data_IF_513974990922
#
_entry.id   IF_513974990922
#
_cell.length_a   1.000
_cell.length_b   1.000
_cell.length_c   1.000
_cell.angle_alpha   90.00
_cell.angle_beta   90.00
_cell.angle_gamma   90.00
#
_symmetry.space_group_name_H-M   'P 1'
#
loop_
_entity.id
_entity.type
_entity.pdbx_description
1 polymer ?
#
# COMPACT_ATOMS: atom_id res chain seq x y z
N UNK A 1 -7.31 12.21 15.58
CA UNK A 1 -7.07 11.43 14.10
C UNK A 1 -6.61 9.97 14.33
N UNK A 2 -7.68 9.36 13.67
CA UNK A 2 -7.17 7.53 14.27
C UNK A 2 -6.55 7.61 12.59
N UNK A 3 -5.53 6.35 13.57
CA UNK A 3 -4.02 5.89 12.78
C UNK A 3 -5.18 4.32 12.20
N UNK A 4 -4.85 4.16 11.01
CA UNK A 4 -5.52 3.04 10.58
C UNK A 4 -4.29 2.16 9.54
N UNK A 5 -4.49 0.85 9.49
CA UNK A 5 -3.76 0.07 8.37
C UNK A 5 -3.65 0.60 7.11
N UNK A 6 -4.85 0.94 6.80
CA UNK A 6 -5.31 1.58 5.42
C UNK A 6 -4.49 3.14 5.15
N UNK A 7 -4.29 3.56 6.48
CA UNK A 7 -3.06 5.06 5.96
C UNK A 7 -2.22 4.84 5.64
N UNK A 8 -1.50 3.43 6.60
CA UNK A 8 -0.22 2.90 6.24
C UNK A 8 0.37 2.78 4.88
N UNK A 9 -0.73 1.79 4.34
CA UNK A 9 -0.99 1.07 3.54
C UNK A 9 -0.53 2.17 2.13
N UNK A 10 -1.55 3.14 2.45
CA UNK A 10 -1.67 4.30 1.01
C UNK A 10 -0.17 5.00 1.10
N UNK A 11 0.34 5.06 2.31
CA UNK A 11 1.73 5.92 2.40
C UNK A 11 3.04 4.96 1.58
N UNK A 12 3.01 3.69 2.10
CA UNK A 12 3.90 3.08 1.38
C UNK A 12 3.73 2.75 -0.41
N UNK A 13 2.20 2.50 -0.74
CA UNK A 13 2.02 2.62 -1.56
C UNK A 13 2.19 3.76 -2.96
N UNK A 14 2.15 4.76 -2.05
CA UNK A 14 2.46 6.47 -2.76
C UNK A 14 4.36 6.36 -2.84
N UNK A 15 4.32 5.87 -1.94
CA UNK A 15 6.52 5.93 -2.30
C UNK A 15 6.66 5.36 -3.31
N UNK A 16 5.58 3.55 -3.65
CA UNK A 16 6.08 3.08 -4.84
C UNK A 16 5.79 3.75 -6.32
N UNK A 17 4.81 4.57 -6.01
CA UNK A 17 4.38 5.69 -7.17
C UNK A 17 5.06 6.04 -7.45
N UNK A 18 6.23 7.08 -6.80
CA UNK A 18 7.08 8.10 -6.90
C UNK A 18 8.40 7.26 -7.24
N UNK A 19 8.36 6.13 -7.06
CA UNK A 19 9.48 5.29 -7.28
C UNK A 19 10.50 5.47 -8.86
N UNK A 20 9.40 6.13 -10.10
CA UNK A 20 9.90 5.68 -11.33
C UNK A 20 9.51 4.43 -11.61
N UNK A 21 8.44 3.66 -10.92
CA UNK A 21 7.86 2.72 -11.24
C UNK A 21 6.90 2.76 -12.50
N UNK A 22 7.23 1.80 -13.22
CA UNK A 22 5.72 1.07 -14.45
C UNK A 22 5.02 0.38 -13.71
N UNK A 23 4.99 -0.56 -12.80
CA UNK A 23 4.58 -1.47 -12.58
C UNK A 23 4.64 -1.55 -10.78
N UNK A 24 3.46 -1.31 -10.00
CA UNK A 24 2.75 -1.41 -8.76
C UNK A 24 2.11 -2.48 -8.56
N UNK A 25 2.44 -2.98 -7.30
CA UNK A 25 1.23 -4.53 -7.13
C UNK A 25 1.73 -4.06 -5.62
N UNK A 26 -0.10 -4.33 -5.48
CA UNK A 26 -0.55 -4.10 -3.92
C UNK A 26 -1.12 -5.66 -3.41
N UNK A 27 -0.83 -6.42 -2.90
CA UNK A 27 -1.78 -7.30 -2.17
C UNK A 27 -1.71 -6.99 -0.51
N UNK A 28 -3.01 -7.47 -0.05
CA UNK A 28 -4.01 -7.29 0.81
C UNK A 28 -5.12 -8.60 1.44
N UNK A 29 -4.46 -9.23 2.39
CA UNK A 29 -4.46 -10.74 2.85
C UNK A 29 -5.19 -10.75 4.02
N UNK A 30 -6.34 -11.49 4.39
CA UNK A 30 -6.26 -11.61 5.74
C UNK A 30 -6.63 -12.97 6.06
N UNK A 31 -6.67 -13.86 7.45
CA UNK A 31 -6.94 -14.68 7.22
C UNK A 31 -5.51 -15.63 8.48
N UNK A 32 -6.04 -16.73 8.83
CA UNK A 32 -5.58 -17.25 9.93
C UNK A 32 -5.32 -16.47 10.92
N UNK A 33 -5.63 -15.53 11.44
CA UNK A 33 -5.33 -14.40 12.20
C UNK A 33 -4.34 -13.45 12.11
N UNK A 34 -4.59 -13.23 11.24
CA UNK A 34 -3.15 -12.47 10.32
C UNK A 34 -3.81 -11.48 9.24
N UNK A 35 -3.40 -10.05 9.47
CA UNK A 35 -3.14 -9.14 8.73
C UNK A 35 -2.08 -8.83 7.90
N UNK A 36 -1.91 -9.30 6.36
CA UNK A 36 -0.97 -9.20 5.84
C UNK A 36 -0.66 -8.27 4.54
N UNK A 37 -0.16 -7.10 4.12
CA UNK A 37 0.00 -6.33 2.88
C UNK A 37 1.53 -6.89 2.13
N UNK A 38 1.41 -6.53 1.08
CA UNK A 38 2.84 -6.45 0.30
C UNK A 38 2.39 -5.33 -0.95
N UNK A 39 3.12 -4.84 -1.08
CA UNK A 39 3.64 -3.37 -1.76
C UNK A 39 5.19 -3.63 -2.58
N UNK A 40 4.75 -3.79 -3.92
CA UNK A 40 6.01 -4.26 -5.14
C UNK A 40 5.74 -2.86 -5.61
N UNK A 41 7.10 -2.91 -6.35
CA UNK A 41 7.46 -1.72 -7.38
C UNK A 41 8.63 -2.35 -8.14
N UNK A 42 8.74 -1.97 -9.46
CA UNK A 42 9.94 -2.03 -10.49
C UNK A 42 10.23 -0.32 -10.73
N UNK A 43 10.59 0.78 -9.74
CA UNK A 43 11.33 1.63 -9.67
C UNK A 43 13.03 1.47 -9.32
N UNK A 44 13.38 2.55 -9.19
CA UNK A 44 14.55 2.67 -8.92
C UNK A 44 15.62 1.76 -8.02
N UNK A 45 14.65 1.49 -6.90
CA UNK A 45 15.31 0.64 -5.60
C UNK A 45 16.14 1.52 -5.28
N UNK A 46 16.63 0.75 -3.83
CA UNK A 46 17.83 1.31 -2.97
C UNK A 46 19.22 0.27 -2.90
N UNK A 47 20.20 1.07 -3.05
CA UNK A 47 21.61 0.34 -2.58
C UNK A 47 21.55 -0.20 -1.18
N UNK A 48 22.04 -1.05 -0.13
CA UNK A 48 22.14 -1.53 1.03
C UNK A 48 22.24 0.02 1.95
N UNK A 49 22.91 0.75 1.58
CA UNK A 49 23.33 1.68 2.53
C UNK A 49 21.91 2.96 2.69
N UNK A 50 21.09 2.48 1.39
CA UNK A 50 19.54 3.68 1.17
C UNK A 50 19.31 3.10 2.20
N UNK A 51 19.15 1.60 1.69
CA UNK A 51 17.89 0.92 2.67
C UNK A 51 18.10 1.13 3.98
N UNK A 52 19.33 1.11 4.35
CA UNK A 52 20.11 1.33 6.17
C UNK A 52 19.09 2.27 6.63
N UNK A 53 19.31 3.78 5.45
CA UNK A 53 18.77 4.86 6.07
C UNK A 53 17.55 5.23 5.96
N UNK A 54 16.58 4.23 5.00
CA UNK A 54 15.25 4.67 4.88
C UNK A 54 14.72 3.74 5.93
N UNK A 55 15.07 2.57 6.66
CA UNK A 55 14.29 2.09 7.89
C UNK A 55 14.73 2.99 9.24
N UNK A 56 15.57 3.86 9.16
CA UNK A 56 16.02 4.09 10.08
C UNK A 56 15.31 5.60 10.75
N UNK A 57 14.45 5.32 11.59
CA UNK A 57 13.41 6.35 12.64
C UNK A 57 14.14 7.64 12.70
N UNK A 58 15.51 7.84 12.54
CA UNK A 58 16.07 9.19 13.20
C UNK A 58 17.02 9.57 12.14
N UNK A 59 17.40 9.06 10.53
CA UNK A 59 17.82 9.56 9.01
C UNK A 59 16.26 9.89 8.75
N UNK A 60 16.03 11.67 8.71
CA UNK A 60 15.17 11.64 7.69
C UNK A 60 15.73 12.43 6.76
N UNK A 61 15.42 12.76 5.35
CA UNK A 61 15.60 13.64 4.63
C UNK A 61 14.59 14.78 3.71
N UNK A 62 14.19 14.98 5.44
CA UNK A 62 12.94 16.19 5.32
C UNK A 62 13.53 17.65 4.30
N UNK A 63 14.42 18.08 4.41
CA UNK A 63 15.18 18.65 3.79
C UNK A 63 14.61 19.08 2.04
N UNK A 64 14.59 17.78 1.38
CA UNK A 64 14.73 17.69 -0.33
C UNK A 64 12.93 17.93 -0.06
N UNK A 65 12.27 17.35 0.46
CA UNK A 65 10.74 17.43 0.75
C UNK A 65 9.94 17.84 1.57
N UNK A 66 9.85 19.18 2.20
CA UNK A 66 9.45 19.82 3.40
C UNK A 66 7.92 19.51 3.83
N UNK A 67 7.22 18.72 2.00
CA UNK A 67 5.74 19.08 2.72
C UNK A 67 5.31 17.38 2.45
N UNK A 68 6.36 17.09 2.77
CA UNK A 68 6.10 15.09 2.67
C UNK A 68 7.06 14.40 4.16
N UNK A 69 6.18 13.48 4.56
CA UNK A 69 6.67 13.01 5.70
C UNK A 69 7.89 11.67 5.00
N UNK A 70 8.91 12.00 4.02
CA UNK A 70 9.62 11.35 3.78
C UNK A 70 10.48 10.83 4.70
N UNK A 71 10.60 9.52 4.33
CA UNK A 71 11.42 9.04 5.51
C UNK A 71 10.94 8.25 6.98
N UNK A 72 9.62 8.44 6.63
CA UNK A 72 8.74 8.23 8.02
C UNK A 72 7.94 6.81 7.78
N UNK A 73 7.35 6.44 6.49
CA UNK A 73 6.92 5.37 5.74
C UNK A 73 6.97 4.42 6.39
N UNK A 74 8.92 3.78 5.95
CA UNK A 74 9.11 2.30 6.23
C UNK A 74 9.61 2.40 7.90
N UNK A 75 10.09 3.19 8.32
CA UNK A 75 9.97 2.84 9.88
C UNK A 75 8.78 2.88 10.46
N UNK A 76 7.89 3.48 10.44
CA UNK A 76 6.09 3.01 10.94
C UNK A 76 5.65 2.17 10.35
N UNK A 77 5.83 1.80 9.46
CA UNK A 77 5.80 0.47 8.85
C UNK A 77 6.07 -0.68 9.83
N UNK A 78 7.80 -0.58 10.03
CA UNK A 78 8.76 -1.58 10.81
C UNK A 78 7.97 -1.50 12.45
N UNK A 79 7.70 -0.10 13.34
CA UNK A 79 7.23 -0.11 14.20
C UNK A 79 5.57 -0.81 14.92
N UNK A 80 4.80 -0.49 13.84
CA UNK A 80 3.75 -0.66 14.11
C UNK A 80 3.87 -2.20 13.96
N UNK A 81 4.21 -2.91 12.79
CA UNK A 81 3.86 -4.24 12.90
C UNK A 81 4.49 -4.96 13.92
N UNK A 82 5.70 -4.40 14.57
CA UNK A 82 6.06 -5.28 15.84
C UNK A 82 5.85 -5.03 17.07
N UNK A 83 5.06 -3.94 17.24
CA UNK A 83 3.88 -3.70 17.92
C UNK A 83 2.87 -4.53 18.18
N UNK A 84 2.56 -5.01 16.89
CA UNK A 84 1.11 -5.30 17.08
C UNK A 84 1.56 -6.70 16.85
N UNK A 85 2.19 -7.39 17.38
CA UNK A 85 3.24 -9.03 17.66
C UNK A 85 3.20 -9.39 15.71
N UNK A 86 3.53 -8.88 15.26
CA UNK A 86 3.54 -9.58 14.23
C UNK A 86 5.46 -9.41 13.35
N UNK A 87 5.26 -8.65 12.01
CA UNK A 87 7.07 -9.02 11.70
C UNK A 87 6.73 -7.96 10.66
N UNK A 88 8.28 -7.80 9.50
CA UNK A 88 7.99 -6.95 8.55
C UNK A 88 9.42 -7.58 7.12
N UNK A 89 9.22 -7.24 6.52
CA UNK A 89 10.14 -7.35 5.51
C UNK A 89 10.45 -6.83 4.17
N UNK A 90 11.63 -6.10 4.22
CA UNK A 90 11.76 -5.16 2.93
C UNK A 90 12.90 -5.06 2.22
N UNK A 91 12.85 -5.67 0.87
CA UNK A 91 13.98 -6.02 -0.18
C UNK A 91 13.77 -5.03 -0.91
N UNK A 92 15.10 -4.48 -1.19
CA UNK A 92 15.61 -3.42 -2.54
C UNK A 92 16.15 -3.32 -3.29
N UNK A 93 16.46 -3.30 -4.38
CA UNK A 93 17.88 -3.55 -5.33
C UNK A 93 17.79 -2.46 -6.12
N UNK A 94 19.12 -1.60 -6.38
CA UNK A 94 19.17 -0.59 -7.14
C UNK A 94 18.91 -0.94 -8.69
N UNK A 95 17.81 -0.11 -8.99
CA UNK A 95 17.63 -0.48 -10.67
C UNK A 95 16.82 -1.11 -10.65
N UNK A 96 16.14 -1.99 -9.88
CA UNK A 96 15.37 -3.01 -9.96
C UNK A 96 13.90 -3.36 -9.27
N UNK A 97 14.07 -2.00 -8.12
CA UNK A 97 12.59 -1.88 -7.24
C UNK A 97 12.85 -2.32 -6.00
N UNK A 98 11.99 -1.91 -4.95
CA UNK A 98 11.41 -2.57 -3.71
C UNK A 98 10.32 -3.20 -3.60
N UNK A 99 10.27 -4.52 -2.56
CA UNK A 99 9.41 -5.17 -1.68
C UNK A 99 8.93 -4.72 -0.76
N UNK A 100 8.15 -4.08 -0.22
CA UNK A 100 7.74 -3.67 1.24
C UNK A 100 6.50 -4.79 1.97
N UNK A 101 6.86 -5.86 2.72
CA UNK A 101 6.09 -6.66 3.70
C UNK A 101 5.90 -6.38 4.66
N UNK A 102 4.50 -6.66 5.17
CA UNK A 102 4.23 -6.51 6.58
C UNK A 102 2.93 -7.25 7.06
N UNK A 103 3.27 -7.58 8.29
CA UNK A 103 1.88 -8.24 8.92
C UNK A 103 1.80 -8.19 10.32
N UNK A 104 0.65 -8.60 10.39
CA UNK A 104 -0.23 -7.96 12.00
C UNK A 104 -0.95 -9.46 12.72
N UNK A 105 -0.61 -9.22 13.85
CA UNK A 105 -1.88 -10.50 14.89
C UNK A 105 -3.45 -9.76 14.75
N UNK A 106 -3.92 -9.73 14.26
CA UNK A 106 -5.75 -9.40 14.54
C UNK A 106 -6.26 -9.84 15.37
N UNK A 107 -5.59 -10.98 16.72
CA UNK A 107 -5.75 -11.00 18.09
C UNK A 107 -5.09 -9.72 18.73
N UNK A 108 -3.96 -9.24 18.87
CA UNK A 108 -3.16 -8.22 19.30
C UNK A 108 -4.18 -6.93 19.36
N UNK A 109 -4.45 -6.39 20.52
CA UNK A 109 -4.87 -5.35 20.97
C UNK A 109 -4.30 -3.96 20.57
N UNK A 110 -2.91 -4.25 20.10
CA UNK A 110 -2.44 -3.02 19.69
C UNK A 110 -2.00 -2.76 18.14
N UNK A 111 -2.70 -3.87 18.00
CA UNK A 111 -3.32 -3.60 15.73
C UNK A 111 -4.14 -1.94 15.75
N UNK A 112 -3.33 -1.16 14.70
CA UNK A 112 -4.70 -0.21 14.11
C UNK A 112 -5.51 -0.66 13.97
N UNK A 113 -6.83 -0.60 13.59
CA UNK A 113 -7.49 -0.31 13.14
C UNK A 113 -7.84 -0.74 11.57
N UNK A 114 -8.12 -1.74 10.96
CA UNK A 114 -7.37 -1.85 9.28
C UNK A 114 -8.14 -0.55 8.83
N UNK A 115 -9.66 -0.40 9.16
CA UNK A 115 -9.91 1.22 8.30
C UNK A 115 -10.81 0.74 6.92
N UNK A 116 -10.80 1.67 6.14
CA UNK A 116 -11.48 1.91 4.69
C UNK A 116 -10.96 1.30 2.99
N UNK A 117 -10.82 -0.04 3.91
CA UNK A 117 -10.03 -0.78 2.37
C UNK A 117 -10.66 -0.54 0.55
N UNK A 118 -12.05 -0.27 0.31
CA UNK A 118 -12.44 0.04 -0.56
C UNK A 118 -11.69 1.74 -1.19
N UNK A 119 -12.41 2.41 0.18
CA UNK A 119 -11.55 3.74 0.01
C UNK A 119 -10.22 4.21 -0.10
N UNK A 120 -9.54 3.39 0.51
CA UNK A 120 -7.74 3.23 0.11
C UNK A 120 -7.59 2.52 -1.11
N UNK A 121 -7.98 1.75 -1.64
CA UNK A 121 -8.03 1.25 -3.35
C UNK A 121 -8.03 1.87 -4.34
N UNK A 122 -9.69 2.96 -3.95
CA UNK A 122 -9.58 3.98 -4.52
C UNK A 122 -8.40 5.09 -4.62
N UNK A 123 -8.37 5.39 -3.60
CA UNK A 123 -7.43 6.49 -3.25
C UNK A 123 -5.68 6.12 -4.14
N UNK A 124 -5.43 5.08 -3.78
CA UNK A 124 -4.05 4.63 -4.58
C UNK A 124 -4.29 4.21 -6.34
N UNK A 125 -5.39 4.08 -6.53
CA UNK A 125 -5.27 3.68 -8.27
C UNK A 125 -5.71 5.01 -8.52
N UNK A 126 -5.86 6.45 -8.20
CA UNK A 126 -5.59 7.67 -8.50
C UNK A 126 -4.08 8.13 -8.57
N UNK A 127 -3.50 7.72 -7.94
CA UNK A 127 -1.87 7.82 -7.57
C UNK A 127 -1.27 8.03 -9.16
N UNK A 128 -0.73 9.07 -9.10
CA UNK A 128 0.67 9.43 -10.34
C UNK A 128 1.52 8.82 -10.85
N UNK A 129 1.95 7.65 -11.81
CA UNK A 129 3.22 7.43 -11.66
C UNK A 129 3.16 6.46 -12.68
N UNK A 130 3.01 5.44 -11.78
CA UNK A 130 2.86 3.83 -12.62
C UNK A 130 1.94 3.74 -13.51
N UNK A 131 2.46 3.23 -15.10
CA UNK A 131 1.41 2.95 -15.91
C UNK A 131 0.53 1.92 -16.06
N UNK A 132 0.99 0.95 -14.90
CA UNK A 132 -0.10 -0.24 -14.20
C UNK A 132 -0.26 -0.53 -12.63
N UNK A 133 -0.90 -0.35 -12.04
CA UNK A 133 -1.54 -0.84 -10.28
C UNK A 133 -2.23 -2.03 -10.59
N UNK A 134 -1.71 -2.98 -9.99
CA UNK A 134 -2.64 -4.20 -9.65
C UNK A 134 -2.69 -4.53 -8.20
N UNK A 135 -4.16 -4.60 -7.71
CA UNK A 135 -4.31 -4.51 -6.42
C UNK A 135 -4.92 -6.14 -6.42
N UNK A 136 -4.05 -6.75 -5.46
CA UNK A 136 -5.11 -8.14 -5.23
C UNK A 136 -5.50 -8.47 -3.63
N UNK A 137 -6.54 -8.91 -3.69
CA UNK A 137 -7.49 -8.96 -2.37
C UNK A 137 -7.90 -10.12 -1.99
N UNK A 138 -7.67 -10.83 -0.79
CA UNK A 138 -8.51 -12.04 -0.12
C UNK A 138 -8.29 -11.72 1.12
N UNK A 139 -9.43 -12.96 1.57
CA UNK A 139 -9.90 -12.92 2.94
C UNK A 139 -10.57 -13.89 2.80
N UNK A 140 -9.68 -14.96 3.83
CA UNK A 140 -10.00 -16.13 3.89
C UNK A 140 -10.16 -16.73 2.81
N UNK A 141 -11.56 -17.83 2.96
CA UNK A 141 -11.94 -18.54 1.42
C UNK A 141 -13.31 -17.85 1.06
N UNK A 142 -13.36 -16.43 1.87
CA UNK A 142 -14.89 -15.88 1.41
C UNK A 142 -14.66 -14.49 0.46
N UNK A 143 -13.26 -14.43 0.36
CA UNK A 143 -12.96 -12.97 -0.53
C UNK A 143 -11.89 -13.48 -1.00
N UNK A 144 -11.94 -13.48 -3.01
CA UNK A 144 -10.31 -13.01 -3.41
C UNK A 144 -11.03 -12.09 -4.78
N UNK A 145 -10.53 -11.16 -4.78
CA UNK A 145 -10.88 -10.57 -6.16
C UNK A 145 -8.94 -9.88 -6.52
N UNK A 146 -8.69 -9.42 -7.84
CA UNK A 146 -8.15 -8.62 -8.81
C UNK A 146 -8.51 -7.58 -9.41
N UNK A 147 -7.80 -6.56 -9.27
CA UNK A 147 -7.79 -4.97 -10.04
C UNK A 147 -7.13 -4.67 -10.59
N UNK A 148 -7.37 -4.10 -12.12
CA UNK A 148 -6.12 -3.85 -12.89
C UNK A 148 -6.39 -2.49 -12.98
N UNK A 149 -5.78 -1.21 -12.85
CA UNK A 149 -5.61 0.26 -12.95
C UNK A 149 -6.26 0.52 -14.48
N UNK A 150 -5.05 -0.55 -15.54
CA UNK A 150 -5.52 -0.12 -16.92
C UNK A 150 -6.83 -0.62 -17.48
N UNK A 151 -7.34 -1.53 -17.07
CA UNK A 151 -8.98 -2.10 -17.09
C UNK A 151 -9.68 -1.44 -16.10
N UNK A 152 -10.03 -1.06 -15.29
CA UNK A 152 -10.82 0.20 -14.75
C UNK A 152 -10.54 1.58 -15.46
N UNK A 153 -9.10 2.02 -15.71
CA UNK A 153 -10.03 3.01 -17.03
C UNK A 153 -10.18 2.78 -18.39
N UNK A 154 -10.30 2.06 -18.88
CA UNK A 154 -11.21 1.30 -19.90
C UNK A 154 -12.44 1.22 -19.85
N UNK A 155 -13.01 1.02 -18.88
CA UNK A 155 -13.96 0.90 -18.29
C UNK A 155 -14.96 1.66 -17.94
N UNK A 156 -14.01 2.70 -16.95
CA UNK A 156 -14.62 4.09 -16.11
C UNK A 156 -14.72 5.24 -16.58
N UNK A 157 -13.33 5.07 -17.56
CA UNK A 157 -12.77 6.38 -18.17
C UNK A 157 -11.67 6.77 -17.23
N UNK A 158 -10.40 7.59 -17.65
CA UNK A 158 -9.77 8.58 -16.81
C UNK A 158 -10.50 8.85 -15.46
N UNK A 159 -10.10 8.26 -14.56
CA UNK A 159 -10.91 8.76 -12.80
C UNK A 159 -10.63 10.36 -12.70
N UNK A 160 -11.19 11.29 -13.84
CA UNK A 160 -11.54 12.39 -13.95
C UNK A 160 -12.40 12.94 -13.32
N UNK A 161 -13.46 12.66 -13.46
CA UNK A 161 -15.17 13.43 -13.35
C UNK A 161 -15.51 12.69 -11.95
N UNK A 162 -16.46 13.29 -11.40
CA UNK A 162 -17.09 12.96 -10.04
C UNK A 162 -17.62 11.71 -10.44
N UNK A 163 -18.27 11.05 -11.78
CA UNK A 163 -19.04 10.21 -12.04
C UNK A 163 -18.12 8.89 -12.07
N UNK A 164 -17.40 8.98 -12.68
CA UNK A 164 -16.57 7.38 -13.08
C UNK A 164 -15.62 7.59 -11.41
N UNK A 165 -15.58 8.34 -10.52
CA UNK A 165 -15.15 8.27 -9.29
C UNK A 165 -15.70 8.02 -7.99
N UNK A 166 -17.55 7.51 -8.68
CA UNK A 166 -18.55 7.03 -7.60
C UNK A 166 -18.97 5.54 -8.47
N UNK A 167 -18.72 5.53 -9.17
CA UNK A 167 -18.82 4.46 -10.01
C UNK A 167 -17.34 3.51 -9.74
N UNK A 168 -16.61 3.65 -9.53
CA UNK A 168 -15.00 3.11 -9.37
C UNK A 168 -15.23 2.69 -7.31
N UNK A 169 -15.53 3.47 -6.63
CA UNK A 169 -16.14 3.55 -5.07
C UNK A 169 -17.07 2.33 -5.02
N UNK A 170 -17.93 2.46 -5.72
CA UNK A 170 -19.47 1.23 -5.95
C UNK A 170 -18.65 0.31 -6.07
N UNK A 171 -17.65 0.15 -7.40
CA UNK A 171 -17.51 -1.23 -7.66
C UNK A 171 -16.43 -1.82 -6.49
N UNK A 172 -15.01 -1.20 -6.21
CA UNK A 172 -14.80 -1.64 -5.20
C UNK A 172 -15.44 -2.24 -3.93
N UNK A 173 -16.27 -1.09 -3.73
CA UNK A 173 -17.25 -2.00 -2.46
C UNK A 173 -17.99 -3.00 -2.68
N UNK A 174 -18.67 -2.83 -3.94
CA UNK A 174 -19.35 -4.36 -3.93
C UNK A 174 -18.40 -6.05 -4.04
N UNK A 175 -16.98 -5.30 -4.45
CA UNK A 175 -15.93 -6.70 -4.55
C UNK A 175 -15.68 -6.97 -3.02
N UNK A 176 -16.01 -6.06 -1.85
CA UNK A 176 -15.75 -6.23 -0.39
C UNK A 176 -16.80 -6.75 0.52
N UNK A 177 -18.50 -6.39 -0.32
CA UNK A 177 -19.16 -7.13 0.52
C UNK A 177 -19.53 -8.69 -0.18
N UNK A 178 -18.32 -9.30 -0.94
CA UNK A 178 -19.33 -10.30 -1.92
C UNK A 178 -19.09 -11.17 -0.74
N UNK A 179 -20.26 -12.81 -0.81
CA UNK A 179 -20.66 -13.19 0.40
C UNK A 179 -19.84 -14.54 -0.07
#
# INVERSE_FOLDING_TARGET
MHFTLADLIADITQNACESGADMVELEVREGGGEFRFLVRDNGKGMTKDQLARAIDPFVTDGVKHPHRKVGLGLPFLIQTAEQSGGGWDIQSEKGKGTTATAWFDTGNVDMPPVGDLPGMFRTVLMFEGPAEMIIRRSRQQDLDYEVRKTELVEALGEFEDAGSLILLDQYLRSQEEEE
#
